data_IF_958286860100
#
_entry.id   IF_958286860100
#
_cell.length_a   1.000
_cell.length_b   1.000
_cell.length_c   1.000
_cell.angle_alpha   90.00
_cell.angle_beta   90.00
_cell.angle_gamma   90.00
#
_symmetry.space_group_name_H-M   'P 1'
#
loop_
_entity.id
_entity.type
_entity.pdbx_description
1 polymer ?
#
# COMPACT_ATOMS: atom_id res chain seq x y z
N UNK A 1 -18.06 3.56 1.51
CA UNK A 1 -17.28 2.62 0.54
C UNK A 1 -15.06 3.10 1.03
N UNK A 2 -14.85 2.01 1.61
CA UNK A 2 -13.25 2.84 1.74
C UNK A 2 -12.73 1.02 1.22
N UNK A 3 -12.12 1.71 -0.27
CA UNK A 3 -11.31 0.94 -1.24
C UNK A 3 -9.46 1.32 -1.43
N UNK A 4 -9.30 2.03 -0.16
CA UNK A 4 -8.04 2.45 -0.54
C UNK A 4 -7.34 2.46 0.67
N UNK A 5 -6.23 2.25 0.74
CA UNK A 5 -4.83 1.89 2.10
C UNK A 5 -3.74 2.45 1.95
N UNK A 6 -3.57 3.77 2.27
CA UNK A 6 -2.08 4.32 2.04
C UNK A 6 -1.35 4.32 3.41
N UNK A 7 -0.64 3.05 3.01
CA UNK A 7 0.12 3.51 4.67
C UNK A 7 2.03 4.22 5.05
N UNK A 8 1.80 4.75 3.75
CA UNK A 8 2.82 5.37 3.21
C UNK A 8 2.50 6.22 1.57
N UNK A 9 3.18 7.40 1.55
CA UNK A 9 2.67 8.29 0.71
C UNK A 9 4.18 8.69 -0.44
N UNK A 10 4.04 9.20 -1.68
CA UNK A 10 5.27 9.33 -1.98
C UNK A 10 6.01 8.02 -2.84
N UNK A 11 7.26 8.33 -4.16
CA UNK A 11 7.41 7.69 -4.65
C UNK A 11 8.66 8.22 -5.53
N UNK A 12 9.64 7.24 -5.78
CA UNK A 12 10.84 7.77 -6.13
C UNK A 12 10.02 7.14 -7.88
N UNK A 13 10.85 7.84 -9.07
CA UNK A 13 10.05 7.35 -10.52
C UNK A 13 11.00 6.31 -10.92
N UNK A 14 10.73 4.96 -10.96
CA UNK A 14 10.85 4.29 -11.53
C UNK A 14 11.20 3.89 -13.27
N UNK A 15 10.36 4.73 -13.63
CA UNK A 15 10.19 4.59 -15.10
C UNK A 15 9.95 5.71 -15.76
N UNK A 16 9.50 5.71 -17.18
CA UNK A 16 8.84 7.09 -17.59
C UNK A 16 6.72 7.21 -17.59
N UNK A 17 6.25 5.73 -17.17
CA UNK A 17 5.38 5.36 -16.82
C UNK A 17 4.87 5.80 -15.30
N UNK A 18 5.93 6.05 -14.38
CA UNK A 18 5.46 6.75 -13.37
C UNK A 18 5.91 8.68 -13.40
N UNK A 19 5.89 8.77 -14.31
CA UNK A 19 5.93 10.02 -14.45
C UNK A 19 4.89 10.68 -14.66
N UNK A 20 3.90 9.50 -15.36
CA UNK A 20 2.75 10.41 -15.44
C UNK A 20 1.31 9.73 -13.99
N UNK A 21 2.26 9.09 -13.30
CA UNK A 21 1.51 8.84 -11.88
C UNK A 21 0.34 9.98 -11.52
N UNK A 22 -0.71 9.57 -11.15
CA UNK A 22 -1.98 10.47 -10.49
C UNK A 22 -1.58 10.85 -8.95
N UNK A 23 -0.96 10.13 -8.26
CA UNK A 23 -0.27 10.88 -7.27
C UNK A 23 0.40 12.26 -7.56
N UNK A 24 1.36 12.15 -8.50
CA UNK A 24 2.56 13.82 -8.45
C UNK A 24 1.44 14.51 -9.06
N UNK A 25 0.64 14.35 -9.94
CA UNK A 25 -0.57 15.76 -10.40
C UNK A 25 -1.03 15.99 -9.02
N UNK A 26 -1.58 15.15 -8.11
CA UNK A 26 -2.53 15.09 -6.90
C UNK A 26 -1.11 16.84 -6.13
N UNK A 27 -0.42 16.11 -6.09
CA UNK A 27 0.46 16.33 -5.07
C UNK A 27 0.63 18.29 -5.72
N UNK A 28 0.98 18.00 -6.85
CA UNK A 28 1.47 19.47 -7.61
C UNK A 28 0.23 20.64 -6.84
N UNK A 29 -0.85 20.29 -7.39
CA UNK A 29 -2.23 20.86 -7.15
C UNK A 29 -2.48 20.79 -6.01
N UNK A 30 -1.54 20.61 -4.69
CA UNK A 30 -1.38 20.45 -3.24
C UNK A 30 -0.76 21.38 -2.58
N UNK A 31 0.61 21.98 -3.80
CA UNK A 31 1.95 22.78 -3.27
C UNK A 31 2.58 21.41 -2.45
N UNK A 32 2.45 19.90 -2.83
CA UNK A 32 3.60 19.15 -2.43
C UNK A 32 4.35 18.54 -3.75
N UNK A 33 5.32 18.18 -2.81
CA UNK A 33 6.37 17.44 -4.44
C UNK A 33 5.67 15.39 -4.11
N UNK A 34 5.75 14.78 -4.95
CA UNK A 34 5.27 13.55 -4.90
C UNK A 34 6.29 12.90 -5.01
N UNK A 35 7.63 12.85 -4.80
CA UNK A 35 8.68 12.36 -4.43
C UNK A 35 8.88 12.12 -2.78
N UNK A 36 8.03 13.31 -2.05
CA UNK A 36 8.62 13.49 -0.64
C UNK A 36 8.14 12.09 0.17
N UNK A 37 8.73 11.37 0.94
CA UNK A 37 8.15 10.00 1.13
C UNK A 37 8.26 9.82 2.24
N UNK A 38 6.87 9.67 3.19
CA UNK A 38 6.49 9.50 4.16
C UNK A 38 5.42 8.48 4.68
N UNK A 39 5.75 8.37 5.99
CA UNK A 39 4.65 7.38 6.32
C UNK A 39 3.37 8.17 7.04
N UNK A 40 2.30 7.85 6.49
CA UNK A 40 0.78 8.50 7.05
C UNK A 40 0.97 8.10 8.34
N UNK A 41 0.19 9.34 9.61
CA UNK A 41 -0.15 9.21 10.71
C UNK A 41 -1.78 8.32 11.29
N UNK A 42 -2.14 9.17 10.88
CA UNK A 42 -3.43 8.33 11.01
C UNK A 42 -3.61 6.78 10.03
N UNK A 43 -3.59 7.04 8.93
CA UNK A 43 -4.35 6.25 7.63
C UNK A 43 -2.85 5.20 7.89
N UNK A 44 -2.29 4.86 8.84
CA UNK A 44 -0.85 3.92 8.55
C UNK A 44 -2.11 2.74 9.12
N UNK A 45 -2.62 2.69 10.25
CA UNK A 45 -3.56 1.75 10.97
C UNK A 45 -4.69 1.73 10.60
N UNK A 46 -5.22 2.59 9.55
CA UNK A 46 -6.67 2.22 9.03
C UNK A 46 -8.02 0.75 9.08
N UNK A 47 -6.83 -0.14 8.79
CA UNK A 47 -7.37 -1.26 8.45
C UNK A 47 -7.63 -2.21 9.61
N UNK A 48 -6.92 -1.43 11.06
CA UNK A 48 -7.79 -1.97 12.13
C UNK A 48 -8.43 -0.31 13.08
N UNK A 49 -8.76 0.22 12.29
CA UNK A 49 -9.31 1.63 12.99
C UNK A 49 -10.86 1.26 12.91
N UNK A 50 -11.49 1.42 14.42
CA UNK A 50 -12.84 1.08 14.37
C UNK A 50 -13.43 2.66 14.81
N UNK A 51 -14.99 2.30 14.77
CA UNK A 51 -16.05 3.31 14.63
C UNK A 51 -16.47 3.65 16.35
N UNK A 52 -17.44 4.71 16.65
CA UNK A 52 -17.12 4.66 18.34
C UNK A 52 -18.29 3.85 18.69
N UNK A 53 -18.97 2.85 17.94
CA UNK A 53 -19.61 1.36 18.09
C UNK A 53 -18.48 0.26 18.66
N UNK A 54 -17.37 0.57 17.99
CA UNK A 54 -16.50 -0.40 18.31
C UNK A 54 -15.93 -1.57 16.84
N UNK A 55 -16.66 -0.93 16.11
CA UNK A 55 -17.00 -1.61 14.59
C UNK A 55 -15.99 -0.94 13.92
N UNK A 56 -15.01 -2.31 13.11
CA UNK A 56 -14.32 -1.43 12.17
C UNK A 56 -15.14 -1.29 11.06
N UNK A 57 -14.12 -0.02 10.74
CA UNK A 57 -14.64 0.72 9.68
C UNK A 57 -14.73 0.47 8.34
N UNK A 58 -13.14 -0.35 8.16
CA UNK A 58 -13.30 -1.36 7.16
C UNK A 58 -14.36 -2.78 7.24
N UNK A 59 -15.18 -2.72 6.63
CA UNK A 59 -15.83 -4.46 6.97
C UNK A 59 -15.18 -5.80 6.20
N UNK A 60 -15.49 -6.60 7.74
CA UNK A 60 -14.97 -8.65 6.68
C UNK A 60 -15.19 -8.43 5.26
N UNK A 61 -14.96 -8.76 4.53
CA UNK A 61 -15.13 -9.18 3.01
C UNK A 61 -15.31 -8.07 1.68
N UNK A 62 -14.24 -6.54 2.42
CA UNK A 62 -14.29 -5.52 1.49
C UNK A 62 -12.87 -5.38 0.81
N UNK A 63 -12.59 -4.92 -0.10
CA UNK A 63 -11.18 -5.03 -0.65
C UNK A 63 -10.57 -3.66 -0.72
N UNK A 64 -9.33 -3.79 -0.21
CA UNK A 64 -8.56 -2.29 0.06
C UNK A 64 -7.56 -2.64 -1.13
N UNK A 65 -7.22 -1.16 -1.96
CA UNK A 65 -6.46 -1.16 -2.86
C UNK A 65 -5.30 -0.62 -2.01
N UNK A 66 -4.13 -1.27 -1.91
CA UNK A 66 -2.83 -0.73 -1.05
C UNK A 66 -1.86 -0.39 -1.86
N UNK A 67 -1.63 1.09 -1.48
CA UNK A 67 -0.56 2.03 -1.83
C UNK A 67 -0.46 2.52 -3.12
N UNK A 68 -1.85 3.15 -3.45
CA UNK A 68 -2.41 4.06 -4.82
C UNK A 68 -1.56 5.33 -4.73
N UNK A 69 -1.00 5.67 -3.90
CA UNK A 69 0.41 7.15 -3.74
C UNK A 69 1.14 6.57 -3.76
N UNK A 70 1.91 5.31 -4.08
CA UNK A 70 2.98 4.68 -3.60
C UNK A 70 3.01 3.56 -4.02
N UNK A 71 4.32 2.85 -3.86
CA UNK A 71 4.53 1.46 -3.99
C UNK A 71 4.98 0.42 -3.10
N UNK A 72 4.27 -0.77 -2.55
CA UNK A 72 4.40 -1.28 -1.33
C UNK A 72 5.52 -1.56 -1.48
N UNK A 73 6.56 -2.48 -2.38
CA UNK A 73 7.87 -2.75 -2.21
C UNK A 73 8.96 -1.28 -2.30
N UNK A 74 8.30 -0.38 -1.76
CA UNK A 74 9.33 0.91 -2.26
C UNK A 74 10.39 0.99 -1.58
N UNK A 75 11.68 0.95 -1.75
CA UNK A 75 13.12 0.52 -0.91
C UNK A 75 12.67 1.77 0.29
N UNK A 76 12.48 2.63 0.35
CA UNK A 76 12.43 3.56 1.29
C UNK A 76 11.50 3.90 2.31
N UNK A 77 10.33 2.92 2.56
CA UNK A 77 9.52 1.74 3.00
C UNK A 77 9.82 0.86 3.84
N UNK A 78 11.02 0.47 3.76
CA UNK A 78 11.59 -0.29 4.36
C UNK A 78 11.41 -0.46 5.65
N UNK A 79 11.36 0.70 7.05
CA UNK A 79 11.42 0.50 8.01
C UNK A 79 9.85 0.56 8.15
N UNK A 80 9.13 0.84 7.32
CA UNK A 80 8.06 0.52 7.70
C UNK A 80 7.01 -0.72 7.76
N UNK A 81 7.20 -1.75 6.13
CA UNK A 81 6.80 -2.79 5.45
C UNK A 81 6.61 -3.69 6.86
N UNK A 82 7.52 -4.00 7.43
CA UNK A 82 7.22 -5.12 8.33
C UNK A 82 5.61 -5.11 9.46
N UNK A 83 5.15 -3.66 9.81
CA UNK A 83 4.54 -3.41 10.59
C UNK A 83 3.08 -3.11 9.31
N UNK A 84 2.98 -3.16 8.25
CA UNK A 84 2.38 -3.16 7.72
C UNK A 84 1.51 -4.96 7.28
N UNK A 85 2.48 -5.22 6.89
CA UNK A 85 2.67 -6.86 6.55
C UNK A 85 1.45 -7.50 8.16
N UNK A 86 2.14 -6.49 9.25
CA UNK A 86 1.50 -7.18 10.40
C UNK A 86 0.39 -6.59 10.93
N UNK A 87 -0.18 -5.93 9.97
CA UNK A 87 -2.03 -4.99 9.82
C UNK A 87 -2.68 -5.91 9.11
N UNK A 88 -2.12 -6.25 8.22
CA UNK A 88 -2.75 -7.40 6.93
C UNK A 88 -3.09 -9.03 7.64
N UNK A 89 -2.07 -8.85 8.33
CA UNK A 89 -2.46 -10.47 9.10
C UNK A 89 -3.05 -10.44 10.15
N UNK A 90 -3.27 -9.53 11.11
CA UNK A 90 -4.50 -9.22 12.05
C UNK A 90 -6.25 -9.22 10.98
N UNK A 91 -6.30 -8.93 9.63
CA UNK A 91 -7.31 -8.88 8.90
C UNK A 91 -7.58 -9.67 7.66
N UNK A 92 -7.69 -11.15 8.61
CA UNK A 92 -7.59 -11.94 7.15
C UNK A 92 -8.99 -12.33 6.71
N UNK A 93 -9.75 -11.29 7.61
CA UNK A 93 -11.36 -10.93 6.51
C UNK A 93 -11.43 -10.18 5.82
N UNK A 94 -10.41 -9.27 5.18
CA UNK A 94 -9.95 -8.18 4.24
C UNK A 94 -9.33 -8.85 3.53
N UNK A 95 -9.81 -8.25 1.84
CA UNK A 95 -8.96 -8.35 0.60
C UNK A 95 -8.31 -7.73 0.91
N UNK A 96 -7.09 -7.76 0.81
CA UNK A 96 -5.44 -6.58 0.51
C UNK A 96 -5.00 -6.79 -1.18
N UNK A 97 -5.13 -5.72 -1.81
CA UNK A 97 -4.38 -5.26 -3.42
C UNK A 97 -3.33 -4.92 -3.60
N UNK A 98 -2.36 -5.20 -3.92
CA UNK A 98 -1.03 -5.23 -3.99
C UNK A 98 -0.27 -5.46 -5.36
N UNK A 99 -0.47 -3.92 -5.79
CA UNK A 99 0.27 -3.98 -6.92
C UNK A 99 1.70 -3.28 -7.01
N UNK A 100 2.89 -3.27 -7.93
CA UNK A 100 3.84 -3.46 -7.35
C UNK A 100 4.58 -3.30 -8.77
N UNK A 101 5.33 -2.07 -9.12
CA UNK A 101 6.15 -1.79 -10.71
C UNK A 101 8.15 -2.07 -9.85
N UNK A 102 7.97 -2.92 -8.64
CA UNK A 102 9.16 -3.52 -8.36
C UNK A 102 9.13 -4.87 -8.10
N UNK A 103 9.21 -5.25 -9.04
CA UNK A 103 9.08 -6.89 -8.84
C UNK A 103 10.72 -7.34 -8.37
N UNK A 104 11.71 -7.00 -8.67
CA UNK A 104 12.99 -7.52 -8.35
C UNK A 104 13.35 -7.34 -6.51
N UNK A 105 12.21 -6.77 -5.92
CA UNK A 105 12.14 -6.38 -5.10
C UNK A 105 11.06 -7.48 -4.08
N UNK A 106 9.84 -8.26 -4.40
CA UNK A 106 9.20 -8.54 -3.64
C UNK A 106 9.85 -9.76 -3.30
N UNK A 107 10.51 -11.00 -3.48
CA UNK A 107 10.75 -11.84 -2.87
C UNK A 107 11.40 -11.86 -1.86
N UNK A 108 12.25 -10.62 -1.99
CA UNK A 108 13.07 -10.43 -0.12
C UNK A 108 12.58 -9.70 0.71
N UNK A 109 11.05 -9.19 0.77
CA UNK A 109 10.41 -8.80 1.34
C UNK A 109 9.24 -8.98 1.78
N UNK A 110 8.26 -10.16 1.21
CA UNK A 110 7.46 -10.98 1.52
C UNK A 110 7.59 -11.22 3.38
N UNK A 111 6.24 -12.08 3.97
CA UNK A 111 6.71 -11.54 5.35
C UNK A 111 6.98 -13.53 5.52
N UNK A 112 7.68 -13.38 6.56
CA UNK A 112 8.60 -14.64 6.80
C UNK A 112 7.75 -15.78 6.93
N UNK A 113 6.38 -15.85 6.97
CA UNK A 113 5.17 -17.20 6.92
C UNK A 113 4.62 -16.80 5.24
N UNK A 114 4.87 -16.38 4.89
CA UNK A 114 4.27 -16.60 3.40
C UNK A 114 3.98 -17.64 2.68
N UNK A 115 5.19 -18.40 2.40
CA UNK A 115 4.99 -19.85 1.89
C UNK A 115 4.73 -19.70 0.45
N UNK A 116 3.36 -20.19 0.36
CA UNK A 116 2.55 -19.47 -1.10
C UNK A 116 1.66 -18.72 -1.16
N UNK A 117 1.62 -17.88 -0.31
CA UNK A 117 0.85 -16.59 -0.05
C UNK A 117 -0.34 -16.81 0.71
N UNK A 118 -0.58 -15.42 1.21
CA UNK A 118 -1.68 -15.53 2.09
C UNK A 118 -3.12 -14.94 1.58
N UNK A 119 -4.54 -16.19 1.69
CA UNK A 119 -5.44 -15.71 1.53
C UNK A 119 -6.05 -14.73 0.85
N UNK A 120 -5.76 -13.60 2.05
CA UNK A 120 -6.24 -12.03 1.66
C UNK A 120 -5.51 -10.92 1.24
N UNK A 121 -4.50 -12.04 1.05
CA UNK A 121 -3.48 -10.66 -0.50
C UNK A 121 -3.41 -11.32 -2.08
N UNK A 122 -4.01 -10.10 -2.70
CA UNK A 122 -3.93 -10.50 -4.11
C UNK A 122 -2.78 -9.64 -4.56
N UNK A 123 -1.54 -10.00 -4.83
CA UNK A 123 0.00 -9.35 -5.53
C UNK A 123 -0.06 -9.50 -6.85
N UNK A 124 -0.07 -8.32 -7.67
CA UNK A 124 -0.09 -7.89 -8.96
C UNK A 124 1.07 -7.39 -9.35
N UNK A 125 2.06 -7.63 -9.92
CA UNK A 125 2.93 -7.01 -10.63
C UNK A 125 2.75 -6.13 -11.72
N UNK A 126 2.96 -4.72 -11.65
CA UNK A 126 2.59 -3.84 -12.75
C UNK A 126 3.86 -3.73 -13.26
N UNK A 127 4.08 -3.25 -15.14
CA UNK A 127 4.46 -3.26 -15.38
C UNK A 127 4.31 -1.56 -15.80
N UNK A 128 5.62 -0.76 -16.45
CA UNK A 128 5.60 0.63 -16.50
C UNK A 128 4.97 0.50 -18.14
N UNK A 129 4.21 1.45 -18.58
CA UNK A 129 3.66 1.00 -19.89
C UNK A 129 4.86 1.60 -20.57
N UNK A 130 4.82 0.84 -21.82
CA UNK A 130 5.96 1.15 -22.67
C UNK A 130 5.23 2.13 -23.81
#
# INVERSE_FOLDING_TARGET
>A
MHDIWNPWHGCVKCSEGCQHCYMYFLDAQRGKNGSDIYRTKAGFRYPLSKDRSGQYKVKGGEMLRVCMTSDFFLEEADPWRDEAWEIISRRPDVKFFLLTKRPERVAEHLPWNWENGWENVMLKIGRAHV
#
